data_IF_998918485606
#
_entry.id   IF_998918485606
#
_cell.length_a   1.000
_cell.length_b   1.000
_cell.length_c   1.000
_cell.angle_alpha   90.00
_cell.angle_beta   90.00
_cell.angle_gamma   90.00
#
_symmetry.space_group_name_H-M   'P 1'
#
loop_
_entity.id
_entity.type
_entity.pdbx_description
1 polymer ?
#
# COMPACT_ATOMS: atom_id res chain seq x y z
N UNK A 1 -8.68 7.97 15.99
CA UNK A 1 -7.57 7.70 15.71
C UNK A 1 -8.49 6.03 15.67
N UNK A 2 -8.38 5.90 14.37
CA UNK A 2 -9.16 4.99 13.87
C UNK A 2 -8.09 3.48 13.88
N UNK A 3 -8.42 2.77 15.00
CA UNK A 3 -7.59 1.08 15.22
C UNK A 3 -7.53 0.48 14.31
N UNK A 4 -6.29 0.38 13.31
CA UNK A 4 -6.17 -0.57 12.33
C UNK A 4 -6.16 -1.89 12.79
N UNK A 5 -5.97 -2.32 13.99
CA UNK A 5 -5.42 -3.31 14.58
C UNK A 5 -6.82 -4.52 14.80
N UNK A 6 -8.05 -4.28 14.15
CA UNK A 6 -8.87 -5.40 14.71
C UNK A 6 -9.72 -5.56 13.49
N UNK A 7 -9.57 -5.26 12.07
CA UNK A 7 -9.93 -5.37 10.76
C UNK A 7 -8.93 -5.95 9.75
N UNK A 8 -7.25 -6.11 10.45
CA UNK A 8 -6.60 -6.43 9.30
C UNK A 8 -6.27 -7.94 9.10
N UNK A 9 -7.09 -8.69 9.51
CA UNK A 9 -7.23 -9.89 9.34
C UNK A 9 -7.78 -10.38 7.37
N UNK A 10 -6.90 -9.50 6.86
CA UNK A 10 -7.61 -9.08 4.81
C UNK A 10 -6.74 -10.40 4.46
N UNK A 11 -7.28 -11.73 3.77
CA UNK A 11 -6.89 -12.89 3.86
C UNK A 11 -6.42 -12.62 1.82
N UNK A 12 -5.29 -13.45 1.43
CA UNK A 12 -4.25 -13.21 0.63
C UNK A 12 -4.30 -14.93 -0.83
N UNK A 13 -4.81 -14.64 -1.47
CA UNK A 13 -4.92 -15.67 -2.73
C UNK A 13 -6.22 -15.43 -3.48
N UNK A 14 -5.61 -14.90 -4.63
CA UNK A 14 -6.42 -15.59 -5.95
C UNK A 14 -5.76 -15.88 -7.34
N UNK A 15 -5.47 -17.41 -6.98
CA UNK A 15 -5.91 -17.91 -8.69
C UNK A 15 -6.14 -19.72 -8.42
N UNK A 16 -7.45 -20.09 -8.74
CA UNK A 16 -7.49 -21.25 -9.16
C UNK A 16 -8.00 -22.61 -8.27
N UNK A 17 -7.68 -22.64 -7.11
CA UNK A 17 -7.57 -23.72 -5.87
C UNK A 17 -7.45 -22.91 -4.69
N UNK A 18 -8.30 -23.30 -3.62
CA UNK A 18 -8.92 -22.80 -2.37
C UNK A 18 -8.19 -23.04 -0.95
N UNK A 19 -6.56 -22.34 -1.10
CA UNK A 19 -5.98 -22.21 -0.37
C UNK A 19 -5.60 -20.83 0.42
N UNK A 20 -6.63 -20.77 1.07
CA UNK A 20 -7.13 -19.30 2.11
C UNK A 20 -5.83 -19.59 3.16
N UNK A 21 -4.27 -18.76 2.99
CA UNK A 21 -4.26 -18.49 4.01
C UNK A 21 -4.15 -17.57 4.80
N UNK A 22 -4.25 -17.11 5.88
CA UNK A 22 -4.55 -16.51 6.86
C UNK A 22 -3.05 -15.62 6.86
N UNK A 23 -2.62 -14.41 6.46
CA UNK A 23 -1.56 -13.78 6.86
C UNK A 23 -2.00 -12.58 7.72
N UNK A 24 -1.08 -12.40 8.96
CA UNK A 24 -1.34 -10.89 9.31
C UNK A 24 -0.62 -10.29 8.66
N UNK A 25 -0.87 -8.97 7.91
CA UNK A 25 -0.71 -7.79 7.11
C UNK A 25 -0.95 -6.63 7.78
N UNK A 26 -0.92 -6.65 9.51
CA UNK A 26 -1.25 -5.51 9.67
C UNK A 26 -0.32 -4.36 10.06
N UNK A 27 1.02 -5.43 10.44
CA UNK A 27 1.92 -4.34 10.18
C UNK A 27 2.32 -3.76 8.56
N UNK A 28 2.04 -4.34 7.15
CA UNK A 28 2.38 -4.00 6.03
C UNK A 28 0.81 -2.65 5.75
N UNK A 29 -0.11 -2.97 6.26
CA UNK A 29 -1.10 -2.03 6.26
C UNK A 29 -0.57 -0.61 7.08
N UNK A 30 0.34 -0.81 8.37
CA UNK A 30 0.08 0.28 8.64
C UNK A 30 1.08 1.30 7.85
N UNK A 31 2.40 0.24 7.17
CA UNK A 31 3.25 1.28 6.90
C UNK A 31 2.80 1.51 5.58
N UNK A 32 1.94 1.29 4.88
CA UNK A 32 1.02 1.23 3.58
C UNK A 32 0.43 3.06 4.00
N UNK A 33 -0.32 2.94 4.85
CA UNK A 33 -1.10 3.91 5.84
C UNK A 33 -0.19 5.53 6.49
N UNK A 34 1.22 4.39 6.81
CA UNK A 34 1.77 5.83 7.53
C UNK A 34 2.19 6.51 5.72
N UNK A 35 2.74 5.68 4.83
CA UNK A 35 3.53 6.21 4.07
C UNK A 35 2.59 6.98 3.19
N UNK A 36 1.80 6.89 2.94
CA UNK A 36 0.59 7.55 2.25
C UNK A 36 0.19 9.05 3.22
N UNK A 37 0.20 9.34 4.69
CA UNK A 37 0.43 10.37 5.02
C UNK A 37 1.52 11.09 4.87
N UNK A 38 2.71 10.37 4.89
CA UNK A 38 3.78 11.31 5.03
C UNK A 38 4.02 11.85 3.16
N UNK A 39 3.17 11.23 2.35
CA UNK A 39 3.41 11.20 0.64
C UNK A 39 2.49 12.24 0.84
N UNK A 40 1.23 12.41 1.09
CA UNK A 40 0.00 13.11 1.18
C UNK A 40 0.02 14.24 1.76
N UNK A 41 0.13 13.91 3.36
CA UNK A 41 0.42 14.65 4.07
C UNK A 41 1.21 16.16 4.10
N UNK A 42 2.62 16.05 3.72
CA UNK A 42 3.43 16.54 3.86
C UNK A 42 3.28 18.11 3.34
N UNK A 43 3.22 19.22 4.25
CA UNK A 43 3.05 20.61 3.42
C UNK A 43 3.24 21.27 2.02
N UNK A 44 4.40 20.76 1.54
CA UNK A 44 5.31 21.35 0.56
C UNK A 44 5.37 20.59 -0.64
N UNK A 45 4.40 19.48 -0.73
CA UNK A 45 4.42 18.63 -2.17
C UNK A 45 3.50 19.28 -2.95
N UNK A 46 3.32 19.68 -3.77
CA UNK A 46 2.55 20.73 -5.32
C UNK A 46 1.37 19.72 -5.39
N UNK A 47 0.40 20.03 -5.10
CA UNK A 47 -0.91 19.74 -5.00
C UNK A 47 -1.34 18.81 -6.11
N UNK A 48 -0.70 19.48 -7.09
CA UNK A 48 -0.65 18.66 -8.45
C UNK A 48 -0.27 17.15 -8.89
N UNK A 49 0.34 16.33 -8.12
CA UNK A 49 0.98 15.16 -7.87
C UNK A 49 0.12 14.19 -7.37
N UNK A 50 -1.24 14.14 -7.77
CA UNK A 50 -2.08 13.19 -7.42
C UNK A 50 -2.11 11.63 -7.47
N UNK A 51 -1.17 10.96 -6.89
CA UNK A 51 -0.59 9.46 -6.64
C UNK A 51 -2.00 8.53 -6.54
N UNK A 52 -1.95 7.50 -7.41
CA UNK A 52 -2.96 7.07 -7.51
C UNK A 52 -3.15 5.80 -6.60
N UNK A 53 -3.06 4.61 -6.00
CA UNK A 53 -3.23 3.63 -5.27
C UNK A 53 -2.33 3.08 -5.95
N UNK A 54 -2.59 2.60 -7.29
CA UNK A 54 -1.09 1.74 -8.15
C UNK A 54 -0.16 2.34 -7.93
N UNK A 55 0.24 3.45 -7.79
CA UNK A 55 1.81 4.44 -7.31
C UNK A 55 1.77 3.37 -6.06
N UNK A 56 1.12 3.45 -4.81
CA UNK A 56 1.54 2.82 -3.81
C UNK A 56 1.72 1.48 -4.11
N UNK A 57 0.54 0.65 -4.84
CA UNK A 57 1.62 -0.88 -5.07
C UNK A 57 2.61 -0.80 -5.59
N UNK A 58 3.20 0.39 -6.69
CA UNK A 58 4.39 -0.08 -7.50
C UNK A 58 5.59 0.20 -6.62
N UNK A 59 5.50 1.68 -5.20
CA UNK A 59 6.31 1.60 -4.14
C UNK A 59 6.57 0.43 -3.30
N UNK A 60 5.34 -1.04 -2.64
CA UNK A 60 4.97 -1.69 -2.18
C UNK A 60 6.19 -2.58 -2.81
N UNK A 61 5.95 -3.02 -4.01
CA UNK A 61 6.75 -3.92 -4.84
C UNK A 61 8.13 -3.75 -4.61
N UNK A 62 8.81 -2.34 -5.01
CA UNK A 62 9.99 -2.49 -4.97
C UNK A 62 10.00 -1.41 -6.38
N UNK A 63 9.12 -1.43 -7.24
CA UNK A 63 9.10 -0.89 -8.69
C UNK A 63 9.85 0.60 -8.74
N UNK A 64 10.78 0.71 -9.97
CA UNK A 64 12.08 1.51 -9.53
C UNK A 64 11.58 2.47 -11.39
N UNK A 65 9.86 2.72 -10.95
CA UNK A 65 9.42 3.64 -12.27
C UNK A 65 9.99 5.10 -11.99
N UNK A 66 10.14 5.55 -13.36
CA UNK A 66 10.60 7.34 -13.13
C UNK A 66 10.16 7.68 -12.40
N UNK A 67 8.54 7.84 -12.05
CA UNK A 67 7.55 8.22 -10.66
C UNK A 67 7.95 8.41 -9.64
N UNK A 68 8.56 7.14 -9.46
CA UNK A 68 9.07 6.93 -7.97
C UNK A 68 10.10 7.73 -7.80
N UNK A 69 10.97 7.31 -8.55
CA UNK A 69 12.56 8.06 -8.62
C UNK A 69 12.20 9.26 -8.53
N UNK A 70 11.94 9.91 -9.62
CA UNK A 70 11.46 11.28 -9.33
C UNK A 70 10.64 12.08 -8.37
N UNK A 71 9.91 11.36 -7.61
CA UNK A 71 9.53 11.49 -6.54
C UNK A 71 10.15 11.32 -5.19
N UNK A 72 11.09 10.46 -5.19
CA UNK A 72 11.94 10.15 -4.35
C UNK A 72 11.22 8.95 -3.19
N UNK A 73 10.51 8.41 -3.97
CA UNK A 73 9.89 7.03 -3.27
C UNK A 73 10.35 6.19 -2.91
N UNK A 74 11.63 5.41 -3.79
CA UNK A 74 12.60 4.93 -3.64
C UNK A 74 13.41 4.90 -2.05
N UNK A 75 13.36 5.65 -1.83
CA UNK A 75 13.54 5.88 -0.37
C UNK A 75 13.04 5.83 0.85
N UNK A 76 11.83 5.50 0.26
CA UNK A 76 10.82 5.22 1.47
C UNK A 76 11.31 4.60 2.29
N UNK A 77 11.10 3.77 3.42
CA UNK A 77 10.55 2.65 4.45
C UNK A 77 9.73 1.67 3.53
N UNK A 78 8.64 1.78 3.06
CA UNK A 78 7.51 1.13 1.93
C UNK A 78 8.50 -0.21 0.85
N UNK A 79 9.83 0.79 0.11
CA UNK A 79 9.96 0.61 -1.01
C UNK A 79 10.22 -0.93 -0.58
N UNK A 80 9.82 -1.87 -1.87
CA UNK A 80 10.12 -3.50 -2.12
C UNK A 80 10.17 -4.26 -0.25
N UNK A 81 8.93 -3.61 0.41
CA UNK A 81 8.92 -4.53 1.72
C UNK A 81 7.76 -5.67 1.30
N UNK A 82 6.86 -5.17 0.04
CA UNK A 82 6.04 -6.34 -0.78
C UNK A 82 6.52 -7.14 -1.38
N UNK A 83 8.31 -6.83 -1.98
CA UNK A 83 8.39 -7.79 -2.79
C UNK A 83 8.44 -9.47 -3.41
N UNK A 84 8.11 -10.06 -2.25
CA UNK A 84 7.34 -11.40 -2.37
C UNK A 84 5.74 -11.72 -2.63
N UNK A 85 4.86 -10.84 -2.68
CA UNK A 85 3.76 -10.65 -2.53
C UNK A 85 3.37 -10.37 -4.31
N UNK A 86 2.08 -11.34 -4.84
CA UNK A 86 1.81 -10.78 -5.40
C UNK A 86 0.75 -9.99 -5.98
N UNK A 87 1.37 -9.16 -7.41
CA UNK A 87 0.94 -7.86 -7.72
C UNK A 87 -0.90 -7.75 -7.12
N UNK A 88 -1.43 -8.88 -7.80
CA UNK A 88 -3.09 -8.78 -7.47
C UNK A 88 -3.53 -8.73 -5.99
N UNK A 89 -2.45 -9.48 -5.38
CA UNK A 89 -2.86 -9.45 -3.46
C UNK A 89 -2.46 -8.18 -2.76
N UNK A 90 -1.47 -7.38 -3.24
CA UNK A 90 -1.27 -5.79 -3.30
C UNK A 90 -2.59 -5.09 -3.24
N UNK A 91 -2.98 -4.85 -4.71
CA UNK A 91 -4.07 -4.50 -5.19
C UNK A 91 -5.02 -4.10 -4.11
N UNK A 92 -5.41 -5.55 -3.81
CA UNK A 92 -6.35 -6.12 -3.38
C UNK A 92 -6.71 -5.39 -1.89
N UNK A 93 -5.15 -5.94 -1.52
CA UNK A 93 -5.00 -5.05 -0.19
C UNK A 93 -5.37 -3.48 0.33
N UNK A 94 -4.43 -2.97 -0.97
CA UNK A 94 -4.61 -1.42 -0.53
C UNK A 94 -6.09 -1.35 -1.34
N UNK A 95 -6.63 -1.68 -2.25
CA UNK A 95 -7.68 -1.13 -2.44
C UNK A 95 -9.48 -2.00 -1.38
N UNK A 96 -8.84 -2.45 -0.40
CA UNK A 96 -9.39 -2.77 0.88
C UNK A 96 -9.46 -1.56 2.11
N UNK A 97 -8.10 -1.63 1.70
CA UNK A 97 -8.05 -0.02 2.85
C UNK A 97 -8.42 0.72 2.83
N UNK A 98 -9.01 1.18 1.74
CA UNK A 98 -9.69 2.46 0.52
C UNK A 98 -10.95 1.92 0.84
N UNK A 99 -11.63 0.72 1.13
CA UNK A 99 -13.18 0.60 1.07
C UNK A 99 -13.64 0.84 2.47
N UNK A 100 -12.33 -0.12 3.50
CA UNK A 100 -12.53 0.29 5.15
C UNK A 100 -12.07 1.67 5.39
N UNK A 101 -12.42 3.17 4.46
CA UNK A 101 -12.25 4.59 4.64
C UNK A 101 -10.95 4.84 5.36
N UNK A 102 -9.78 4.01 5.36
CA UNK A 102 -8.50 4.37 6.16
C UNK A 102 -8.00 5.28 5.33
N UNK A 103 -7.72 5.07 3.69
CA UNK A 103 -7.74 6.01 3.20
C UNK A 103 -8.84 6.32 1.88
N UNK A 104 -8.83 8.06 1.67
CA UNK A 104 -9.43 9.06 0.90
C UNK A 104 -8.58 8.97 -0.46
N UNK A 105 -9.49 8.94 -1.33
CA UNK A 105 -9.02 8.89 -2.59
C UNK A 105 -9.38 10.52 -2.92
#
# INVERSE_FOLDING_TARGET
MVDVTEDCQAIVRLSLQEDFKMVDVTEDCQAIVRCVLEVVGGQGQRWSNNFTLLHFVDIFKGSETKKVKDAGHDKLPLHGRGKNWLRGDVERLVRKLTIEEYLRE
#
